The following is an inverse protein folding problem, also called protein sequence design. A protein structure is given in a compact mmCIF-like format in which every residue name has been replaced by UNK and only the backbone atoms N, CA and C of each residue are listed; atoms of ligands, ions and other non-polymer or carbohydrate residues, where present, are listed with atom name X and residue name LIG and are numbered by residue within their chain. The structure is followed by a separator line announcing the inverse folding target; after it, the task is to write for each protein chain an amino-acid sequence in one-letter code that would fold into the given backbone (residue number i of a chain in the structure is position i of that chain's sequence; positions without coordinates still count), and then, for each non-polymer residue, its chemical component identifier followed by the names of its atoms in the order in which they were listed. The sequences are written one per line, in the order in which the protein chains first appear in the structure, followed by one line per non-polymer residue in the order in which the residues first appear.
data_IF_156217096399
#
_entry.id   IF_156217096399
#
_cell.length_a   1.000
_cell.length_b   1.000
_cell.length_c   1.000
_cell.angle_alpha   90.00
_cell.angle_beta   90.00
_cell.angle_gamma   90.00
#
_symmetry.space_group_name_H-M   'P 1'
#
loop_
_entity.id
_entity.type
_entity.pdbx_description
1 polymer ?
#
# COMPACT_ATOMS: atom_id res chain seq x y z
N UNK A 1 -5.51 2.99 6.39
CA UNK A 1 -6.39 4.10 5.61
C UNK A 1 -7.72 3.63 5.39
N UNK A 2 -7.43 2.53 3.75
CA UNK A 2 -8.79 2.21 3.69
C UNK A 2 -10.19 1.43 4.47
N UNK A 3 -9.61 0.64 5.21
CA UNK A 3 -10.65 0.21 6.03
C UNK A 3 -11.25 1.50 7.07
N UNK A 4 -10.19 2.06 8.13
CA UNK A 4 -10.83 3.37 8.84
C UNK A 4 -11.84 4.34 7.46
N UNK A 5 -11.45 4.52 6.50
CA UNK A 5 -12.42 5.52 5.55
C UNK A 5 -13.54 4.88 5.51
N UNK A 6 -13.82 3.73 5.93
CA UNK A 6 -14.89 2.60 5.95
C UNK A 6 -15.51 2.67 6.81
N UNK A 7 -15.52 2.24 7.95
CA UNK A 7 -15.44 2.19 8.79
C UNK A 7 -15.85 3.45 9.88
N UNK A 8 -15.48 4.21 9.57
CA UNK A 8 -14.46 5.63 10.45
C UNK A 8 -14.75 4.77 12.01
N UNK A 9 -14.17 4.17 12.57
CA UNK A 9 -13.00 3.92 14.10
C UNK A 9 -11.94 4.26 14.04
N UNK A 10 -11.98 5.43 14.99
CA UNK A 10 -10.53 5.70 15.28
C UNK A 10 -9.31 4.58 16.05
N UNK A 11 -10.23 4.01 16.56
CA UNK A 11 -9.01 2.75 16.99
C UNK A 11 -8.41 1.88 15.99
N UNK A 12 -8.41 1.92 14.71
CA UNK A 12 -8.18 1.15 13.97
C UNK A 12 -7.12 2.45 13.68
N UNK A 13 -6.69 3.27 13.70
CA UNK A 13 -5.53 4.15 13.42
C UNK A 13 -4.73 4.13 14.46
N UNK A 14 -5.62 4.18 16.04
CA UNK A 14 -4.59 4.16 17.32
C UNK A 14 -4.60 3.03 18.09
N UNK A 15 -4.97 1.72 17.30
CA UNK A 15 -4.59 0.50 17.72
C UNK A 15 -3.23 -0.24 17.42
N UNK A 16 -2.24 0.06 17.73
CA UNK A 16 -1.07 -0.88 17.00
C UNK A 16 -1.41 -2.21 17.22
N UNK A 17 -2.03 -3.09 17.69
CA UNK A 17 -1.96 -4.53 17.96
C UNK A 17 -3.39 -5.04 16.69
N UNK A 18 -4.24 -4.02 16.37
CA UNK A 18 -4.52 -4.10 15.27
C UNK A 18 -4.56 -3.68 14.33
N UNK A 19 -3.82 -3.18 13.88
CA UNK A 19 -2.60 -2.89 12.67
C UNK A 19 -1.74 -4.09 12.91
N UNK A 20 -0.75 -4.41 13.61
CA UNK A 20 -0.06 -6.06 13.20
C UNK A 20 -0.74 -7.14 12.61
N UNK A 21 -2.38 -7.34 13.79
CA UNK A 21 -3.03 -8.26 13.20
C UNK A 21 -3.47 -7.79 11.62
N UNK A 22 -3.71 -7.22 10.97
CA UNK A 22 -3.66 -6.76 9.53
C UNK A 22 -2.56 -7.15 8.60
N UNK A 23 -1.60 -6.94 9.15
CA UNK A 23 -0.36 -7.88 8.35
C UNK A 23 -0.18 -8.52 8.14
N UNK A 24 -0.71 -9.51 8.96
CA UNK A 24 -0.79 -11.17 9.63
C UNK A 24 -2.11 -11.37 8.55
N UNK A 25 -3.09 -10.78 8.58
CA UNK A 25 -4.21 -10.88 8.00
C UNK A 25 -4.28 -10.80 6.38
N UNK A 26 -3.19 -10.01 5.65
CA UNK A 26 -3.11 -9.49 4.74
C UNK A 26 -2.03 -10.85 3.90
N UNK A 27 -1.41 -11.43 5.10
CA UNK A 27 -0.70 -12.78 3.94
C UNK A 27 -0.26 -12.82 3.01
N UNK A 28 0.01 -13.58 2.32
CA UNK A 28 0.49 -13.91 0.89
C UNK A 28 0.42 -12.43 0.41
N UNK A 29 -0.66 -11.54 0.19
CA UNK A 29 -1.11 -10.50 -0.82
C UNK A 29 -0.37 -9.56 -0.05
N UNK A 30 0.08 -9.32 1.13
CA UNK A 30 0.67 -8.47 1.67
C UNK A 30 2.19 -8.15 1.29
N UNK A 31 2.66 -9.67 1.18
CA UNK A 31 3.89 -10.05 0.61
C UNK A 31 4.22 -9.30 -1.06
N UNK A 32 2.77 -10.14 -1.89
CA UNK A 32 3.11 -9.76 -2.75
C UNK A 32 2.98 -8.23 -3.48
N UNK A 33 1.91 -7.31 -2.20
CA UNK A 33 2.00 -5.77 -2.29
C UNK A 33 3.61 -4.98 -2.22
N UNK A 34 4.59 -5.40 -1.14
CA UNK A 34 5.64 -5.68 -0.76
C UNK A 34 6.88 -6.04 -1.67
N UNK A 35 6.49 -7.17 -2.54
CA UNK A 35 7.86 -7.14 -3.68
C UNK A 35 7.48 -6.34 -5.07
N UNK A 36 6.48 -5.98 -5.01
CA UNK A 36 5.96 -5.01 -6.21
C UNK A 36 6.32 -3.31 -6.04
N UNK A 37 6.56 -2.87 -4.35
CA UNK A 37 6.86 -1.96 -3.74
C UNK A 37 8.39 -1.81 -3.98
N UNK A 38 9.16 -2.76 -3.49
CA UNK A 38 10.65 -3.03 -3.34
C UNK A 38 11.22 -3.35 -4.51
N UNK A 39 10.47 -3.60 -5.95
CA UNK A 39 10.45 -3.36 -7.53
C UNK A 39 10.84 -1.91 -7.95
N UNK A 40 9.68 -1.65 -7.33
CA UNK A 40 9.48 -0.32 -8.09
C UNK A 40 10.48 0.83 -7.12
N UNK A 41 10.83 0.61 -6.19
CA UNK A 41 11.78 1.24 -5.11
C UNK A 41 13.30 0.90 -6.00
N UNK A 42 13.73 0.04 -6.11
CA UNK A 42 14.78 -0.18 -7.31
C UNK A 42 14.81 0.59 -8.76
N UNK A 43 13.37 0.27 -9.18
CA UNK A 43 13.27 1.19 -10.05
C UNK A 43 13.24 2.66 -10.16
N UNK A 44 13.27 3.10 -9.07
CA UNK A 44 13.10 5.01 -8.64
C UNK A 44 14.56 4.95 -8.73
N UNK A 45 15.52 4.11 -7.96
CA UNK A 45 16.85 4.40 -7.79
C UNK A 45 18.01 4.38 -9.13
N UNK A 46 17.05 3.70 -9.94
CA UNK A 46 17.95 3.84 -11.36
C UNK A 46 17.59 5.15 -12.04
N UNK A 47 17.07 5.94 -11.49
CA UNK A 47 16.38 7.43 -12.19
C UNK A 47 17.94 8.17 -11.32
N UNK A 48 18.71 7.82 -10.07
CA UNK A 48 19.91 8.44 -9.80
C UNK A 48 20.93 8.66 -11.07
N UNK A 49 20.70 7.48 -12.06
CA UNK A 49 21.72 7.66 -13.37
C UNK A 49 21.69 8.84 -13.87
N UNK A 50 20.44 9.22 -14.03
CA UNK A 50 19.78 10.57 -14.77
C UNK A 50 20.11 11.44 -14.03
N UNK A 51 21.43 11.93 -13.77
CA UNK A 51 22.07 12.84 -12.81
C UNK A 51 20.87 13.74 -11.68
N UNK A 52 20.12 12.29 -11.45
CA UNK A 52 19.20 12.40 -10.00
C UNK A 52 17.60 13.24 -9.97
N UNK A 53 17.60 14.20 -11.52
CA UNK A 53 16.54 14.25 -11.84
C UNK A 53 15.30 13.25 -12.44
N UNK A 54 15.96 12.09 -12.83
CA UNK A 54 15.12 10.50 -12.95
C UNK A 54 14.73 10.31 -11.73
N UNK A 55 15.46 10.33 -11.03
CA UNK A 55 15.39 9.54 -9.03
C UNK A 55 13.90 10.62 -8.84
N UNK A 56 13.93 12.02 -8.53
CA UNK A 56 12.99 12.90 -8.14
C UNK A 56 11.24 12.52 -8.90
N UNK A 57 11.37 12.10 -10.25
CA UNK A 57 10.09 11.71 -11.03
C UNK A 57 9.86 10.02 -10.30
N UNK A 58 10.92 9.48 -10.61
CA UNK A 58 10.07 7.92 -10.61
C UNK A 58 10.20 7.58 -8.81
N UNK A 59 10.51 8.83 -7.71
CA UNK A 59 9.99 8.42 -6.51
C UNK A 59 9.03 8.83 -6.13
N UNK A 60 8.10 10.28 -6.82
CA UNK A 60 6.57 10.28 -6.90
C UNK A 60 6.22 8.64 -7.46
N UNK A 61 6.37 8.20 -8.56
CA UNK A 61 5.43 7.32 -8.97
C UNK A 61 6.23 6.34 -8.38
N UNK A 62 6.74 5.76 -7.55
CA UNK A 62 7.10 4.68 -6.67
C UNK A 62 6.01 4.41 -5.46
N UNK A 63 6.03 6.16 -5.01
CA UNK A 63 4.98 6.35 -3.67
C UNK A 63 3.86 5.84 -4.70
N UNK A 64 3.36 6.70 -5.47
CA UNK A 64 2.19 6.11 -6.07
C UNK A 64 1.95 4.38 -6.28
N UNK A 65 2.66 3.46 -6.90
CA UNK A 65 2.51 2.10 -7.05
C UNK A 65 2.74 1.44 -6.05
N UNK A 66 3.20 1.89 -5.08
CA UNK A 66 2.96 1.46 -3.18
C UNK A 66 1.71 2.00 -2.85
N UNK A 67 1.59 2.75 -2.84
CA UNK A 67 0.17 3.27 -2.10
C UNK A 67 -1.01 2.50 -3.11
N UNK A 68 -0.94 2.25 -4.36
CA UNK A 68 -2.55 1.66 -5.05
C UNK A 68 -2.41 0.13 -4.37
N UNK A 69 -0.62 -0.54 -4.59
CA UNK A 69 -0.61 -1.67 -4.73
C UNK A 69 -0.95 -2.40 -3.21
N UNK A 70 -0.45 -1.42 -1.98
CA UNK A 70 -1.13 -1.65 -1.16
C UNK A 70 -2.65 -2.05 -0.54
N UNK A 71 -3.30 -0.63 -1.08
CA UNK A 71 -4.52 -0.01 -1.13
C UNK A 71 -5.28 -1.47 -1.93
N UNK A 72 -5.37 -2.37 -2.96
CA UNK A 72 -5.54 -3.15 -3.84
C UNK A 72 -5.91 -4.18 -2.92
N UNK A 73 -4.81 -4.54 -2.07
CA UNK A 73 -4.87 -5.54 -1.13
C UNK A 73 -5.39 -5.42 -0.37
N UNK A 74 -5.74 -4.43 0.72
CA UNK A 74 -6.37 -4.32 2.12
C UNK A 74 -8.22 -3.67 0.67
N UNK A 75 -7.99 -3.33 0.27
CA UNK A 75 -9.80 -3.48 -0.35
C UNK A 75 -10.04 -4.76 -0.76
N UNK A 76 -9.69 -5.68 -1.26
CA UNK A 76 -9.44 -7.28 -1.67
C UNK A 76 -9.81 -7.83 -0.42
N UNK A 77 -8.62 -7.86 0.47
CA UNK A 77 -8.40 -9.02 1.83
C UNK A 77 -9.80 -8.78 2.52
N UNK A 78 -10.50 -7.16 2.86
CA UNK A 78 -11.33 -6.75 3.50
C UNK A 78 -12.58 -6.77 2.97
N UNK A 79 -12.84 -7.00 1.97
CA UNK A 79 -13.70 -7.08 0.98
C UNK A 79 -14.62 -5.94 0.91
N UNK A 80 -13.98 -4.86 1.27
CA UNK A 80 -14.66 -3.10 1.30
C UNK A 80 -15.27 -2.99 -0.16
N UNK A 81 -14.89 -3.57 -1.31
CA UNK A 81 -16.10 -3.81 -2.41
C UNK A 81 -17.07 -4.15 -2.58
N UNK A 82 -17.18 -5.74 -2.20
CA UNK A 82 -18.61 -6.09 -1.51
C UNK A 82 -19.21 -5.41 -0.94
N UNK A 83 -18.71 -4.86 0.27
CA UNK A 83 -19.81 -3.69 1.00
C UNK A 83 -20.57 -2.49 0.50
N UNK A 84 -20.21 -2.41 -0.78
CA UNK A 84 -20.61 -1.17 -1.51
C UNK A 84 -21.60 -2.12 -2.69
N UNK A 85 -22.68 -2.49 -2.29
CA UNK A 85 -23.73 -2.65 -3.03
C UNK A 85 -24.79 -2.30 -2.93
N UNK A 86 -25.92 -1.32 -3.36
CA UNK A 86 -26.87 -0.79 -3.47
C UNK A 86 -27.95 -1.32 -2.85
#
# INVERSE_FOLDING_TARGET
MSHYCFTLDPREVFNPLRAVRRVAEGGTAYWRAWTIALAALLCSLLGLLAFGVGFLLTSVWFWQVAGFAFATVFTETFRLRAARNP
#
